data_IF_690463043521
#
_entry.id   IF_690463043521
#
_cell.length_a   1.000
_cell.length_b   1.000
_cell.length_c   1.000
_cell.angle_alpha   90.00
_cell.angle_beta   90.00
_cell.angle_gamma   90.00
#
_symmetry.space_group_name_H-M   'P 1'
#
loop_
_entity.id
_entity.type
_entity.pdbx_description
1 polymer ?
#
# COMPACT_ATOMS: atom_id res chain seq x y z
N UNK A 1 13.35 3.04 49.85
CA UNK A 1 12.60 3.71 48.84
C UNK A 1 13.47 3.49 47.21
N UNK A 2 14.41 2.85 47.06
CA UNK A 2 14.93 2.29 45.84
C UNK A 2 14.58 1.45 44.91
N UNK A 3 13.33 0.54 45.46
CA UNK A 3 13.06 -0.27 43.80
C UNK A 3 12.37 0.38 42.94
N UNK A 4 11.70 1.34 43.08
CA UNK A 4 10.67 2.23 42.05
C UNK A 4 11.62 2.47 40.87
N UNK A 5 12.57 3.13 41.05
CA UNK A 5 13.41 3.44 40.14
C UNK A 5 14.11 2.60 39.08
N UNK A 6 14.45 1.41 39.44
CA UNK A 6 14.47 0.23 38.57
C UNK A 6 13.47 0.16 37.72
N UNK A 7 12.55 0.19 38.10
CA UNK A 7 11.28 -0.45 37.37
C UNK A 7 11.12 -0.10 35.97
N UNK A 8 10.87 1.64 36.47
CA UNK A 8 11.07 2.82 35.82
C UNK A 8 12.17 3.24 34.10
N UNK A 9 13.38 2.87 34.78
CA UNK A 9 14.00 2.57 33.96
C UNK A 9 14.19 1.33 32.90
N UNK A 10 13.91 0.49 33.20
CA UNK A 10 13.77 -1.25 32.35
C UNK A 10 12.37 -0.34 31.35
N UNK A 11 11.52 0.27 31.58
CA UNK A 11 10.01 -0.09 30.64
C UNK A 11 10.40 1.01 29.90
N UNK A 12 11.06 2.39 30.01
CA UNK A 12 11.79 3.25 29.22
C UNK A 12 12.81 2.75 28.33
N UNK A 13 13.18 2.00 28.87
CA UNK A 13 14.23 1.28 27.72
C UNK A 13 14.19 0.14 26.72
N UNK A 14 13.13 -0.58 27.10
CA UNK A 14 12.23 -1.73 26.38
C UNK A 14 11.25 -1.11 25.27
N UNK A 15 10.51 0.40 25.63
CA UNK A 15 9.97 0.83 24.80
C UNK A 15 10.40 2.09 23.92
N UNK A 16 11.67 2.57 24.02
CA UNK A 16 12.71 3.05 23.22
C UNK A 16 13.27 1.65 21.83
N UNK A 17 13.54 0.64 22.43
CA UNK A 17 14.30 -0.79 21.80
C UNK A 17 12.88 -1.36 20.84
N UNK A 18 12.07 -1.31 21.40
CA UNK A 18 10.41 -1.65 20.80
C UNK A 18 10.27 -0.51 19.56
N UNK A 19 10.18 0.50 19.82
CA UNK A 19 9.74 1.91 18.80
C UNK A 19 11.12 1.87 17.67
N UNK A 20 12.27 1.54 17.90
CA UNK A 20 13.14 1.16 16.98
C UNK A 20 13.24 0.40 16.19
N UNK A 21 13.03 -1.02 16.81
CA UNK A 21 12.22 -1.72 15.79
C UNK A 21 11.46 -2.05 15.04
N UNK A 22 10.49 -1.26 15.51
CA UNK A 22 9.07 -0.94 14.88
C UNK A 22 9.00 0.01 13.88
N UNK A 23 10.16 1.24 13.94
CA UNK A 23 10.37 2.24 12.81
C UNK A 23 11.06 1.61 12.02
N UNK A 24 12.23 0.58 11.73
CA UNK A 24 12.85 0.43 11.03
C UNK A 24 12.36 -0.69 10.14
N UNK A 25 11.32 -1.57 10.78
CA UNK A 25 10.34 -2.74 10.30
C UNK A 25 9.29 -2.24 9.17
N UNK A 26 9.02 -0.78 9.76
CA UNK A 26 7.74 -0.63 9.66
C UNK A 26 7.83 1.04 8.48
N UNK A 27 9.11 1.70 8.74
CA UNK A 27 9.73 2.70 8.07
C UNK A 27 10.71 2.28 7.22
N UNK A 28 11.73 2.17 7.30
CA UNK A 28 12.90 1.89 6.94
C UNK A 28 13.04 0.83 5.98
N UNK A 29 12.80 -0.27 5.78
CA UNK A 29 12.62 -1.54 5.16
C UNK A 29 11.33 -1.02 4.17
N UNK A 30 10.26 -0.13 3.82
CA UNK A 30 9.66 -0.25 3.02
C UNK A 30 10.10 0.98 2.15
N UNK A 31 11.17 1.62 2.63
CA UNK A 31 11.38 2.85 2.17
C UNK A 31 13.06 2.53 1.25
N UNK A 32 13.72 1.34 1.41
CA UNK A 32 14.84 1.06 1.26
C UNK A 32 14.41 0.44 -0.28
N UNK A 33 12.99 -0.75 0.06
CA UNK A 33 12.53 -1.67 -1.28
C UNK A 33 11.61 -0.34 -2.11
N UNK A 34 11.37 0.70 -1.73
CA UNK A 34 11.08 1.84 -2.64
C UNK A 34 12.11 2.58 -3.45
N UNK A 35 13.04 2.36 -3.51
CA UNK A 35 14.45 3.02 -4.14
C UNK A 35 14.78 1.71 -5.25
N UNK A 36 14.41 0.39 -5.19
CA UNK A 36 14.27 -0.61 -5.95
C UNK A 36 13.95 -0.59 -7.63
N UNK A 37 12.75 0.72 -7.23
CA UNK A 37 12.11 0.63 -8.50
C UNK A 37 12.69 1.68 -9.54
N UNK A 38 12.86 1.60 -10.87
CA UNK A 38 12.70 2.53 -11.87
C UNK A 38 11.68 3.44 -12.30
N UNK A 39 11.89 3.89 -12.19
CA UNK A 39 10.53 4.93 -13.35
C UNK A 39 11.17 4.46 -14.99
N UNK A 40 10.04 3.86 -15.85
CA UNK A 40 10.07 3.79 -16.71
C UNK A 40 8.93 3.45 -17.74
N UNK A 41 8.94 3.50 -19.30
CA UNK A 41 7.31 4.11 -20.08
C UNK A 41 6.95 2.35 -20.21
N UNK A 42 5.49 2.36 -20.06
CA UNK A 42 4.73 1.30 -20.04
C UNK A 42 4.07 2.07 -21.17
N UNK A 43 3.30 0.63 -22.01
CA UNK A 43 2.20 0.42 -23.15
C UNK A 43 1.21 0.10 -22.74
N UNK A 44 -0.24 0.73 -22.84
CA UNK A 44 -1.24 0.23 -22.05
C UNK A 44 -1.23 -0.81 -23.48
N UNK A 45 -1.77 -2.01 -23.01
CA UNK A 45 -2.22 -3.37 -23.75
C UNK A 45 -3.92 -3.26 -23.70
N UNK A 46 -4.35 -3.32 -23.06
CA UNK A 46 -5.27 -3.72 -22.82
C UNK A 46 -6.14 -3.86 -21.78
N UNK A 47 -7.58 -3.21 -21.32
CA UNK A 47 -7.84 -3.05 -19.66
C UNK A 47 -9.23 -4.20 -19.54
N UNK A 48 -9.26 -4.83 -18.55
CA UNK A 48 -9.71 -5.61 -18.44
C UNK A 48 -11.06 -4.81 -16.91
N UNK A 49 -12.72 -4.72 -17.44
CA UNK A 49 -13.53 -4.48 -15.84
C UNK A 49 -14.67 -5.18 -16.49
N UNK A 50 -15.57 -5.62 -15.09
CA UNK A 50 -16.67 -5.87 -15.39
C UNK A 50 -17.23 -5.43 -16.04
N UNK A 51 -18.36 -6.01 -16.98
CA UNK A 51 -19.91 -5.48 -17.58
C UNK A 51 -21.36 -6.02 -17.45
N UNK A 52 -20.96 -6.83 -16.28
CA UNK A 52 -22.09 -7.58 -15.62
C UNK A 52 -21.97 -7.93 -14.22
N UNK A 53 -23.15 -7.37 -13.27
CA UNK A 53 -22.85 -8.21 -11.62
C UNK A 53 -22.25 -9.88 -11.89
N UNK A 54 -21.54 -9.68 -10.93
CA UNK A 54 -21.30 -11.30 -10.79
C UNK A 54 -21.94 -12.57 -10.19
N UNK A 55 -22.27 -13.77 -10.52
CA UNK A 55 -22.66 -14.62 -10.72
C UNK A 55 -22.05 -15.99 -10.88
N UNK A 56 -22.27 -16.96 -10.51
CA UNK A 56 -21.38 -18.37 -10.42
C UNK A 56 -20.79 -18.57 -11.15
N UNK A 57 -20.54 -17.97 -13.10
CA UNK A 57 -20.67 -18.58 -13.65
C UNK A 57 -19.28 -17.05 -14.44
N UNK A 58 -19.33 -16.30 -13.58
CA UNK A 58 -18.66 -14.64 -14.22
C UNK A 58 -18.48 -14.10 -12.89
N UNK A 59 -17.36 -14.44 -11.97
CA UNK A 59 -16.94 -14.02 -11.31
C UNK A 59 -15.51 -13.53 -11.60
N UNK A 60 -15.43 -13.19 -12.93
CA UNK A 60 -13.81 -12.39 -13.51
C UNK A 60 -14.18 -10.76 -13.22
N UNK A 61 -13.10 -10.36 -12.76
CA UNK A 61 -12.96 -8.83 -11.98
C UNK A 61 -13.85 -8.66 -11.48
N UNK A 62 -14.33 -9.60 -9.62
CA UNK A 62 -14.60 -9.22 -8.85
C UNK A 62 -13.75 -9.18 -8.20
N UNK A 63 -13.96 -8.42 -6.69
CA UNK A 63 -12.79 -8.61 -5.45
C UNK A 63 -13.77 -9.04 -4.56
N UNK A 64 -13.44 -9.95 -3.31
CA UNK A 64 -14.36 -9.96 -2.44
C UNK A 64 -13.81 -8.92 -1.23
N UNK A 65 -15.10 -8.30 -0.63
CA UNK A 65 -15.04 -7.08 0.32
C UNK A 65 -15.40 -7.41 1.85
N UNK A 66 -14.99 -7.05 2.73
CA UNK A 66 -15.77 -7.84 4.23
C UNK A 66 -16.48 -6.72 4.36
N UNK A 67 -17.81 -6.58 4.42
CA UNK A 67 -19.17 -5.53 4.71
C UNK A 67 -19.09 -5.58 6.46
N UNK A 68 -18.54 -5.73 7.22
CA UNK A 68 -18.23 -6.66 8.30
C UNK A 68 -20.03 -7.41 8.86
N UNK A 69 -20.12 -7.67 10.19
CA UNK A 69 -21.08 -8.61 10.75
C UNK A 69 -20.89 -9.57 10.27
N UNK A 70 -19.69 -10.52 9.73
CA UNK A 70 -19.91 -11.70 8.78
C UNK A 70 -20.73 -11.67 7.32
N UNK A 71 -20.84 -10.23 6.77
CA UNK A 71 -21.14 -9.92 5.70
C UNK A 71 -19.74 -10.27 4.25
N UNK A 72 -19.97 -10.70 3.66
CA UNK A 72 -19.25 -10.59 2.46
C UNK A 72 -19.79 -10.30 1.13
N UNK A 73 -19.12 -9.34 0.69
CA UNK A 73 -19.49 -8.98 -0.78
C UNK A 73 -18.64 -8.53 -1.61
N UNK A 74 -19.07 -8.15 -2.72
CA UNK A 74 -18.49 -8.32 -4.10
C UNK A 74 -18.19 -6.43 -4.57
N UNK A 75 -16.80 -6.25 -4.77
CA UNK A 75 -16.59 -4.60 -5.68
C UNK A 75 -15.53 -4.88 -7.04
N UNK A 76 -15.82 -4.12 -7.64
CA UNK A 76 -15.29 -4.48 -9.53
C UNK A 76 -14.18 -3.90 -8.67
N UNK A 77 -13.57 -4.86 -10.00
CA UNK A 77 -11.66 -4.98 -9.81
C UNK A 77 -11.72 -4.56 -11.33
N UNK A 78 -11.17 -3.10 -11.43
CA UNK A 78 -10.34 -2.91 -12.77
C UNK A 78 -8.86 -3.29 -13.06
N UNK A 79 -9.14 -4.00 -14.10
CA UNK A 79 -7.35 -4.02 -14.31
C UNK A 79 -6.45 -4.07 -15.61
N UNK A 80 -5.75 -2.99 -15.85
CA UNK A 80 -4.80 -2.19 -16.70
C UNK A 80 -3.46 -3.39 -16.92
N UNK A 81 -3.34 -3.93 -18.33
CA UNK A 81 -2.64 -4.59 -19.03
C UNK A 81 -1.76 -4.05 -19.92
N UNK A 82 0.09 -3.70 -19.20
CA UNK A 82 0.98 -2.35 -19.95
C UNK A 82 1.98 -3.79 -20.62
N UNK A 83 2.83 -3.12 -21.25
CA UNK A 83 3.92 -3.07 -21.65
C UNK A 83 5.00 -3.00 -21.22
N UNK A 84 5.91 -2.96 -20.50
CA UNK A 84 7.24 -2.72 -20.26
C UNK A 84 7.67 -2.64 -21.27
N UNK A 85 9.04 -1.28 -21.27
CA UNK A 85 9.62 -0.86 -22.18
C UNK A 85 11.08 -2.05 -22.06
N UNK A 86 11.39 -2.34 -23.21
CA UNK A 86 12.19 -3.74 -23.82
C UNK A 86 11.67 -4.90 -23.69
N UNK A 87 10.31 -5.16 -22.29
CA UNK A 87 9.52 -6.15 -22.42
C UNK A 87 8.44 -6.97 -23.54
N UNK A 88 8.19 -8.40 -24.10
CA UNK A 88 7.01 -8.67 -24.73
C UNK A 88 6.03 -8.93 -24.15
N UNK A 89 5.90 -9.05 -22.47
CA UNK A 89 5.07 -10.08 -21.74
C UNK A 89 4.01 -8.73 -21.06
N UNK A 90 2.35 -8.66 -21.44
CA UNK A 90 1.64 -7.73 -20.38
C UNK A 90 1.88 -8.34 -19.01
N UNK A 91 1.52 -7.19 -18.40
CA UNK A 91 2.12 -7.55 -17.00
C UNK A 91 0.82 -6.87 -16.29
N UNK A 92 0.61 -6.97 -15.21
CA UNK A 92 -0.83 -5.94 -14.57
C UNK A 92 0.08 -5.13 -14.09
N UNK A 93 -0.80 -3.41 -14.06
CA UNK A 93 -0.56 -2.52 -13.30
C UNK A 93 -1.23 -2.37 -11.91
N UNK A 94 -0.23 -1.67 -11.33
CA UNK A 94 -0.34 -1.84 -9.92
C UNK A 94 -0.57 -1.02 -8.92
N UNK A 95 -1.29 -0.73 -8.41
CA UNK A 95 -1.57 0.95 -7.62
C UNK A 95 -0.30 1.81 -7.29
N UNK A 96 0.38 1.08 -6.28
CA UNK A 96 1.06 1.44 -5.76
C UNK A 96 2.35 0.22 -5.48
N UNK A 97 3.53 0.66 -5.64
CA UNK A 97 4.57 -0.38 -4.66
C UNK A 97 4.44 -0.95 -3.39
N UNK A 98 3.82 0.12 -2.47
CA UNK A 98 3.61 -0.63 -1.16
C UNK A 98 2.36 -0.98 -0.70
N UNK A 99 1.29 -0.45 -1.85
CA UNK A 99 -0.18 -1.12 -1.63
C UNK A 99 -0.19 -2.79 -2.25
N UNK A 100 0.86 -3.40 -2.82
CA UNK A 100 0.89 -4.90 -3.65
C UNK A 100 1.64 -5.55 -2.43
N UNK A 101 2.55 -5.01 -1.64
CA UNK A 101 3.23 -4.87 -0.70
C UNK A 101 2.36 -5.86 0.95
N UNK A 102 1.07 -5.27 0.99
CA UNK A 102 0.31 -5.43 1.90
C UNK A 102 -1.08 -6.54 1.64
N UNK A 103 -1.79 -6.56 0.39
CA UNK A 103 -3.08 -7.14 -0.10
C UNK A 103 -2.51 -7.83 -1.26
N UNK A 104 -2.15 -8.00 -2.05
CA UNK A 104 -1.73 -8.98 -2.29
C UNK A 104 -2.77 -9.31 -3.97
N UNK A 105 -2.83 -7.40 -4.26
CA UNK A 105 -4.49 -6.90 -5.12
C UNK A 105 -4.04 -7.52 -6.43
N UNK A 106 -4.67 -8.25 -7.34
CA UNK A 106 -5.02 -8.51 -8.51
C UNK A 106 -5.67 -7.40 -9.26
N UNK A 107 -5.72 -6.14 -8.62
CA UNK A 107 -6.30 -5.09 -9.32
C UNK A 107 -5.36 -4.39 -9.56
N UNK A 108 -5.44 -3.34 -10.57
CA UNK A 108 -5.09 -1.78 -10.62
C UNK A 108 -5.91 -1.16 -9.98
N UNK A 109 -7.06 -1.08 -9.90
CA UNK A 109 -8.39 -0.01 -8.80
C UNK A 109 -9.25 -1.12 -8.68
N UNK A 110 -9.43 -1.05 -7.44
CA UNK A 110 -10.76 -1.43 -6.78
C UNK A 110 -10.87 -0.92 -5.57
N UNK A 111 -12.65 -0.47 -5.26
CA UNK A 111 -13.20 0.39 -4.18
C UNK A 111 -12.71 -0.45 -3.16
N UNK A 112 -12.11 0.15 -1.69
CA UNK A 112 -12.07 -0.12 -0.76
C UNK A 112 -13.00 -0.02 0.27
N UNK A 113 -13.98 0.78 -0.20
CA UNK A 113 -15.03 0.84 0.70
C UNK A 113 -15.89 -0.40 0.47
N UNK A 114 -16.69 -0.99 1.06
CA UNK A 114 -17.61 -1.97 0.92
C UNK A 114 -19.32 -2.02 1.52
N UNK A 115 -20.09 -1.84 0.68
CA UNK A 115 -21.50 -2.02 1.31
C UNK A 115 -22.13 -2.86 0.55
N UNK A 116 -23.38 -3.46 1.28
CA UNK A 116 -23.67 -4.75 1.49
C UNK A 116 -24.93 -4.67 0.33
N UNK A 117 -25.09 -4.34 -0.95
CA UNK A 117 -25.99 -3.95 -1.63
C UNK A 117 -26.07 -3.17 -3.40
N UNK A 118 -26.96 -3.90 -3.78
CA UNK A 118 -26.53 -3.93 -4.99
C UNK A 118 -26.51 -2.60 -5.78
N UNK A 119 -26.76 -1.65 -5.85
CA UNK A 119 -26.56 -0.07 -5.73
C UNK A 119 -25.44 -0.21 -5.84
N UNK A 120 -24.19 -0.56 -5.04
CA UNK A 120 -22.97 -0.08 -4.46
C UNK A 120 -21.93 -0.96 -5.46
N UNK A 121 -22.75 -1.88 -6.16
CA UNK A 121 -21.95 -3.09 -6.99
C UNK A 121 -21.99 -1.88 -8.15
N UNK A 122 -23.13 -1.45 -8.58
CA UNK A 122 -23.66 -0.88 -9.66
C UNK A 122 -22.74 0.43 -9.87
N UNK A 123 -22.54 1.14 -8.95
CA UNK A 123 -21.73 2.33 -8.85
C UNK A 123 -20.02 2.07 -8.52
N UNK A 124 -20.16 0.44 -7.83
CA UNK A 124 -18.36 0.45 -7.94
C UNK A 124 -17.87 -0.24 -9.26
N UNK A 125 -18.81 -0.24 -10.27
CA UNK A 125 -18.05 -1.20 -11.84
C UNK A 125 -18.03 -0.03 -12.90
N UNK A 126 -19.02 1.34 -12.05
CA UNK A 126 -19.02 2.81 -13.29
C UNK A 126 -17.52 3.90 -12.65
N UNK A 127 -17.67 3.33 -11.06
CA UNK A 127 -16.50 4.24 -10.67
C UNK A 127 -14.97 3.47 -11.27
N UNK A 128 -15.09 2.08 -11.43
CA UNK A 128 -14.03 1.08 -12.04
C UNK A 128 -13.84 1.89 -13.58
N UNK A 129 -14.89 1.94 -13.89
CA UNK A 129 -14.87 2.38 -15.26
C UNK A 129 -14.62 3.45 -15.34
N UNK A 130 -14.43 4.61 -14.99
CA UNK A 130 -14.26 6.23 -14.43
C UNK A 130 -12.98 6.32 -14.36
N UNK A 131 -12.02 5.22 -13.71
CA UNK A 131 -10.96 5.26 -13.38
C UNK A 131 -10.00 4.40 -14.18
N UNK A 132 -10.78 3.69 -15.44
CA UNK A 132 -9.76 3.36 -16.47
C UNK A 132 -10.10 4.02 -17.96
N UNK A 133 -10.78 4.94 -17.93
CA UNK A 133 -11.28 5.87 -19.21
C UNK A 133 -10.35 6.53 -19.66
N UNK A 134 -9.29 7.64 -18.62
CA UNK A 134 -8.29 8.19 -19.07
C UNK A 134 -7.31 6.98 -19.77
N UNK A 135 -7.14 5.70 -19.43
CA UNK A 135 -5.97 4.35 -20.05
C UNK A 135 -6.72 4.07 -21.16
N UNK A 136 -7.94 4.40 -21.69
CA UNK A 136 -8.65 4.08 -22.95
C UNK A 136 -7.45 4.58 -24.35
N UNK A 137 -7.47 6.13 -23.87
CA UNK A 137 -6.86 7.13 -25.23
C UNK A 137 -5.20 6.25 -25.60
N UNK A 138 -4.84 5.98 -24.13
CA UNK A 138 -3.14 5.35 -24.76
C UNK A 138 -3.27 4.09 -25.14
N UNK A 139 -4.34 3.24 -24.98
CA UNK A 139 -4.60 2.01 -25.79
C UNK A 139 -4.28 1.73 -27.37
N UNK A 140 -3.22 1.01 -27.93
CA UNK A 140 -2.68 0.89 -29.61
C UNK A 140 -1.95 2.24 -30.01
N UNK A 141 -2.21 3.33 -29.11
CA UNK A 141 -1.71 4.99 -30.01
C UNK A 141 -0.31 4.95 -29.75
N UNK A 142 0.59 4.36 -29.82
CA UNK A 142 2.04 3.77 -28.91
C UNK A 142 2.41 5.14 -27.97
N UNK A 143 1.75 5.63 -27.33
CA UNK A 143 2.17 6.70 -26.54
C UNK A 143 2.57 5.70 -25.15
N UNK A 144 3.35 6.18 -24.76
CA UNK A 144 3.67 5.40 -23.64
C UNK A 144 3.40 6.49 -22.40
N UNK A 145 2.74 5.69 -21.08
CA UNK A 145 2.12 6.17 -19.44
C UNK A 145 3.97 5.88 -18.79
N UNK A 146 3.97 6.82 -17.69
CA UNK A 146 4.59 6.57 -16.91
C UNK A 146 4.64 5.46 -16.05
N UNK A 147 5.70 4.37 -16.11
CA UNK A 147 5.21 3.86 -14.73
C UNK A 147 6.67 3.20 -13.46
N UNK A 148 6.29 2.45 -12.82
CA UNK A 148 7.46 2.05 -11.26
C UNK A 148 7.41 0.75 -11.62
N UNK A 149 9.13 -0.04 -12.25
CA UNK A 149 9.23 -1.50 -12.08
C UNK A 149 10.80 -1.74 -11.70
N UNK A 150 9.82 -3.04 -10.47
CA UNK A 150 11.24 -3.36 -9.98
C UNK A 150 12.86 -4.04 -10.77
N UNK A 151 13.97 -4.26 -10.29
CA UNK A 151 14.73 -4.62 -11.06
C UNK A 151 14.70 -5.58 -11.87
N UNK A 152 13.21 -6.46 -11.59
CA UNK A 152 13.53 -8.11 -11.88
C UNK A 152 12.51 -7.86 -13.07
N UNK A 153 11.59 -6.66 -13.16
CA UNK A 153 10.80 -6.62 -14.75
C UNK A 153 9.49 -7.36 -14.65
N UNK A 154 9.13 -7.82 -13.45
CA UNK A 154 8.09 -8.77 -13.04
C UNK A 154 6.85 -8.16 -12.83
N UNK A 155 6.63 -7.27 -12.73
CA UNK A 155 5.38 -6.45 -11.76
C UNK A 155 5.75 -4.30 -12.35
N UNK A 156 4.82 -3.98 -12.86
CA UNK A 156 4.40 -2.74 -13.20
C UNK A 156 3.45 -2.10 -12.44
N UNK A 157 3.98 -0.72 -11.45
CA UNK A 157 3.13 -0.22 -10.66
C UNK A 157 2.72 1.76 -10.82
N UNK A 158 1.91 1.95 -10.89
CA UNK A 158 1.36 3.48 -11.21
C UNK A 158 2.15 4.29 -10.84
N UNK A 159 2.45 4.31 -9.49
CA UNK A 159 2.64 5.31 -8.82
C UNK A 159 4.12 4.14 -7.01
N UNK A 160 5.10 5.24 -7.16
CA UNK A 160 6.09 4.66 -6.34
C UNK A 160 5.76 5.68 -5.16
N UNK A 161 5.03 6.46 -4.79
CA UNK A 161 4.68 7.50 -3.56
C UNK A 161 4.76 6.78 -2.58
N UNK A 162 5.54 7.17 -1.43
CA UNK A 162 5.17 6.96 0.00
C UNK A 162 4.26 7.83 0.41
N UNK A 163 3.19 7.21 0.97
CA UNK A 163 2.00 7.67 1.90
C UNK A 163 2.82 8.22 3.22
N UNK A 164 3.14 9.30 3.13
CA UNK A 164 3.64 9.75 4.32
C UNK A 164 2.61 9.79 5.63
N UNK A 165 1.07 9.94 5.16
CA UNK A 165 0.48 9.87 6.61
C UNK A 165 0.66 8.06 6.98
N UNK A 166 0.86 6.61 6.61
CA UNK A 166 1.02 5.76 6.92
C UNK A 166 2.54 5.48 7.86
N UNK A 167 3.40 6.30 7.53
CA UNK A 167 4.61 6.35 8.11
C UNK A 167 4.55 7.02 9.78
N UNK A 168 4.02 8.10 9.50
CA UNK A 168 3.97 9.38 10.19
C UNK A 168 3.68 9.15 11.80
N UNK A 169 3.01 7.64 12.23
CA UNK A 169 2.97 7.48 13.52
C UNK A 169 3.91 6.87 14.27
N UNK A 170 4.53 5.95 13.62
CA UNK A 170 5.67 5.56 13.49
C UNK A 170 6.89 6.32 13.91
N UNK A 171 7.26 7.55 13.12
CA UNK A 171 7.55 8.57 13.26
C UNK A 171 7.73 9.16 14.54
N UNK A 172 6.46 9.75 15.15
CA UNK A 172 6.14 10.38 16.33
C UNK A 172 6.53 9.31 17.55
N UNK A 173 6.07 7.73 17.48
CA UNK A 173 6.50 7.20 18.34
C UNK A 173 7.79 7.10 18.53
N UNK A 174 9.05 6.90 17.97
CA UNK A 174 10.01 7.30 17.54
C UNK A 174 10.50 8.06 18.07
N UNK A 175 10.28 9.33 17.87
CA UNK A 175 10.29 10.35 18.29
C UNK A 175 10.08 10.83 20.02
N UNK A 176 9.05 10.34 20.53
CA UNK A 176 8.48 10.40 21.63
C UNK A 176 9.39 9.21 22.48
N UNK A 177 10.06 8.22 21.99
CA UNK A 177 11.11 7.23 22.39
C UNK A 177 12.59 7.55 23.08
N UNK A 178 12.89 8.53 21.92
CA UNK A 178 14.34 9.01 21.90
C UNK A 178 13.70 10.55 23.05
N UNK A 179 12.93 11.12 23.25
CA UNK A 179 12.39 12.03 24.46
C UNK A 179 12.63 11.65 25.45
N UNK A 180 11.93 10.48 25.78
CA UNK A 180 12.20 9.96 27.19
C UNK A 180 13.42 9.29 27.46
N UNK A 181 14.21 9.09 26.92
CA UNK A 181 15.44 8.24 26.71
C UNK A 181 16.67 9.13 27.21
N UNK A 182 16.77 10.77 26.66
CA UNK A 182 17.27 12.11 27.27
C UNK A 182 16.99 11.94 28.58
N UNK A 183 15.92 12.28 28.51
CA UNK A 183 14.97 12.67 30.21
C UNK A 183 15.34 11.45 31.20
N UNK A 184 15.74 10.50 30.78
CA UNK A 184 16.24 9.09 31.60
C UNK A 184 17.31 9.42 31.64
N UNK A 185 18.42 10.01 31.02
CA UNK A 185 19.60 9.85 31.08
C UNK A 185 19.94 11.19 31.82
N UNK A 186 19.11 12.67 31.96
CA UNK A 186 19.30 13.57 32.58
C UNK A 186 18.75 13.53 34.04
N UNK A 187 17.72 12.28 34.24
CA UNK A 187 17.47 12.31 35.53
C UNK A 187 18.77 11.60 36.68
N UNK A 188 19.46 10.11 35.44
CA UNK A 188 20.16 9.21 36.45
C UNK A 188 21.34 9.84 36.33
N UNK A 189 21.53 11.51 35.50
CA UNK A 189 22.39 12.39 36.49
C UNK A 189 22.75 13.64 37.35
N UNK A 190 20.93 13.93 37.45
CA UNK A 190 20.90 14.49 38.45
C UNK A 190 20.70 13.74 39.63
N UNK A 191 20.93 12.74 39.44
CA UNK A 191 20.42 11.88 40.82
C UNK A 191 22.24 11.75 41.52
N UNK A 192 23.03 11.26 40.54
CA UNK A 192 24.83 11.42 41.02
C UNK A 192 24.97 12.50 41.38
N UNK A 193 24.72 13.90 41.36
CA UNK A 193 25.22 14.89 41.77
C UNK A 193 24.32 15.48 43.14
#
# INVERSE_FOLDING_TARGET
MSDNNSCCTCIISTFCALSGILFLGMVVSPLINSLDFEETQCYVNYTQIPNTLPNETCNENWVHCDCGRRCNFETACAQIFVTIENSSTPVLLLPSTISWYNNGTSCTYSNKRCENNIVYMIQSMQLAKNQVEPYEQYKNEKEPITCYVNSQGENAYLSNELLLKDYLPYSIMLGIGILLFFCLIYFIKCKKD
#
